data_IF_979788071192
#
_entry.id   IF_979788071192
#
_cell.length_a   1.000
_cell.length_b   1.000
_cell.length_c   1.000
_cell.angle_alpha   90.00
_cell.angle_beta   90.00
_cell.angle_gamma   90.00
#
_symmetry.space_group_name_H-M   'P 1'
#
loop_
_entity.id
_entity.type
_entity.pdbx_description
1 polymer ?
#
# COMPACT_ATOMS: atom_id res chain seq x y z
N UNK A 1 12.00 -9.60 -26.59
CA UNK A 1 11.30 -8.44 -25.42
C UNK A 1 11.86 -8.25 -24.48
N UNK A 2 12.41 -7.56 -24.11
CA UNK A 2 13.46 -7.07 -22.89
C UNK A 2 12.61 -7.07 -22.16
N UNK A 3 12.93 -8.25 -20.69
CA UNK A 3 12.54 -8.16 -19.87
C UNK A 3 12.73 -6.69 -19.24
N UNK A 4 12.02 -6.05 -18.49
CA UNK A 4 11.92 -5.12 -17.77
C UNK A 4 11.52 -4.86 -16.06
N UNK A 5 12.70 -6.11 -16.14
CA UNK A 5 12.92 -6.37 -14.37
C UNK A 5 13.60 -4.96 -13.83
N UNK A 6 12.94 -4.69 -13.13
CA UNK A 6 14.01 -3.60 -12.46
C UNK A 6 14.83 -4.43 -11.53
N UNK A 7 16.09 -3.89 -11.73
CA UNK A 7 17.33 -4.71 -11.31
C UNK A 7 17.47 -4.77 -9.95
N UNK A 8 16.83 -3.33 -9.37
CA UNK A 8 17.15 -2.73 -7.85
C UNK A 8 15.97 -2.01 -8.09
N UNK A 9 15.54 -2.13 -6.72
CA UNK A 9 14.11 -1.82 -6.25
C UNK A 9 14.57 -1.09 -4.93
N UNK A 10 14.49 0.33 -4.50
CA UNK A 10 14.64 1.12 -3.45
C UNK A 10 13.38 1.50 -2.50
N UNK A 11 13.03 1.43 -1.74
CA UNK A 11 12.13 1.68 -0.78
C UNK A 11 12.40 2.63 0.30
N UNK A 12 12.10 3.95 0.61
CA UNK A 12 11.84 4.65 1.70
C UNK A 12 10.37 4.81 2.45
N UNK A 13 10.22 5.03 3.64
CA UNK A 13 9.04 5.12 4.73
C UNK A 13 9.18 6.78 5.35
N UNK A 14 8.35 7.68 4.81
CA UNK A 14 8.58 8.42 6.15
C UNK A 14 7.37 8.83 6.91
N UNK A 15 7.45 9.13 7.78
CA UNK A 15 5.98 9.64 9.03
C UNK A 15 6.35 11.29 8.57
N UNK A 16 4.87 11.64 7.89
CA UNK A 16 4.99 13.21 7.85
C UNK A 16 3.83 13.79 8.44
N UNK A 17 3.87 14.92 8.10
CA UNK A 17 2.34 15.49 8.82
C UNK A 17 1.04 15.16 7.31
N UNK A 18 -0.10 15.66 7.62
CA UNK A 18 -1.34 15.45 6.89
C UNK A 18 -0.89 16.43 5.71
N UNK A 19 -0.74 18.04 6.33
CA UNK A 19 -0.29 19.20 5.37
C UNK A 19 0.93 18.81 4.26
N UNK A 20 2.05 18.37 4.97
CA UNK A 20 3.27 17.61 4.29
C UNK A 20 2.51 16.59 2.78
N UNK A 21 1.83 15.63 2.89
CA UNK A 21 1.36 14.57 2.19
C UNK A 21 0.13 15.34 1.26
N UNK A 22 0.01 16.12 1.44
CA UNK A 22 -0.97 17.02 0.50
C UNK A 22 0.35 18.12 -0.68
N UNK A 23 1.12 18.73 0.23
CA UNK A 23 2.55 19.37 -0.64
C UNK A 23 3.00 18.42 -1.52
N UNK A 24 3.30 17.48 -1.01
CA UNK A 24 4.25 16.22 -1.63
C UNK A 24 3.30 15.97 -2.77
N UNK A 25 2.20 15.46 -2.88
CA UNK A 25 1.48 15.12 -4.07
C UNK A 25 1.48 16.21 -4.99
N UNK A 26 0.80 17.53 -4.61
CA UNK A 26 0.99 18.70 -5.50
C UNK A 26 2.53 18.81 -6.31
N UNK A 27 3.41 18.58 -5.36
CA UNK A 27 5.28 18.63 -6.29
C UNK A 27 5.07 17.59 -6.71
N UNK A 28 4.79 15.99 -6.79
CA UNK A 28 5.51 15.19 -7.54
C UNK A 28 4.46 14.80 -8.94
N UNK A 29 3.16 16.00 -8.69
CA UNK A 29 2.13 15.73 -9.67
C UNK A 29 2.34 16.08 -11.39
N UNK A 30 3.79 17.05 -11.12
CA UNK A 30 4.58 17.07 -12.81
C UNK A 30 5.26 16.39 -13.02
N UNK A 31 5.60 15.15 -12.73
CA UNK A 31 6.94 14.02 -12.43
C UNK A 31 5.94 12.64 -12.85
N UNK A 32 4.96 12.53 -12.08
CA UNK A 32 3.95 11.12 -12.18
C UNK A 32 2.68 11.22 -12.45
N UNK A 33 2.37 10.31 -13.42
CA UNK A 33 0.96 10.11 -14.09
C UNK A 33 0.05 9.44 -12.70
N UNK A 34 -1.32 9.40 -12.16
CA UNK A 34 -2.21 9.47 -11.44
C UNK A 34 -2.55 8.08 -11.86
N UNK A 35 -2.78 6.94 -10.49
CA UNK A 35 -3.53 5.53 -10.97
C UNK A 35 -4.51 6.07 -11.80
N UNK A 36 -4.98 4.85 -12.93
CA UNK A 36 -5.74 5.29 -13.99
C UNK A 36 -7.44 5.28 -12.99
N UNK A 37 -7.71 4.45 -12.22
CA UNK A 37 -8.21 4.24 -10.97
C UNK A 37 -8.83 5.28 -10.33
N UNK A 38 -7.82 5.92 -9.64
CA UNK A 38 -7.96 6.54 -8.57
C UNK A 38 -8.40 8.02 -9.11
N UNK A 39 -7.94 8.53 -10.71
CA UNK A 39 -8.25 9.49 -11.34
C UNK A 39 -9.46 9.74 -11.86
N UNK A 40 -10.16 8.61 -11.51
CA UNK A 40 -12.20 8.61 -11.53
C UNK A 40 -13.04 9.12 -10.25
N UNK A 41 -11.81 9.05 -9.23
CA UNK A 41 -12.62 8.93 -7.96
C UNK A 41 -12.29 10.27 -7.38
N UNK A 42 -13.46 11.08 -6.37
CA UNK A 42 -13.47 11.74 -6.00
C UNK A 42 -12.16 12.25 -4.95
N UNK A 43 -11.69 13.63 -5.50
CA UNK A 43 -9.94 13.67 -4.23
C UNK A 43 -8.81 12.96 -4.85
N UNK A 44 -9.42 12.32 -6.21
CA UNK A 44 -7.87 11.52 -6.71
C UNK A 44 -7.69 10.31 -5.82
N UNK A 45 -8.74 10.04 -5.14
CA UNK A 45 -8.19 9.00 -3.71
C UNK A 45 -9.42 8.10 -3.56
N UNK A 46 -9.36 6.96 -3.12
CA UNK A 46 -10.09 5.41 -3.06
C UNK A 46 -9.31 4.85 -1.39
N UNK A 47 -10.65 4.37 -0.76
CA UNK A 47 -10.01 3.87 0.76
C UNK A 47 -8.90 2.52 0.52
N UNK A 48 -8.00 2.37 1.57
CA UNK A 48 -7.14 0.70 1.48
C UNK A 48 -7.75 0.72 2.66
N UNK A 49 -8.77 -0.70 3.25
CA UNK A 49 -8.55 -1.39 4.32
C UNK A 49 -7.73 -2.60 4.16
N UNK A 50 -7.18 -2.93 5.24
CA UNK A 50 -6.76 -3.78 5.27
C UNK A 50 -6.92 -4.51 6.44
N UNK A 51 -7.00 -5.94 6.98
CA UNK A 51 -7.35 -6.77 8.03
C UNK A 51 -6.05 -8.12 8.28
N UNK A 52 -5.05 -7.67 9.02
CA UNK A 52 -4.46 -8.29 8.93
C UNK A 52 -4.85 -9.78 10.17
N UNK A 53 -4.42 -11.01 9.64
CA UNK A 53 -4.56 -12.27 10.51
C UNK A 53 -3.49 -12.39 11.24
N UNK A 54 -3.84 -12.93 12.28
CA UNK A 54 -2.06 -13.68 13.09
C UNK A 54 -3.25 -14.70 14.13
N UNK A 55 -2.22 -16.00 14.34
CA UNK A 55 -2.74 -16.74 15.77
C UNK A 55 -2.32 -16.61 17.18
N UNK A 56 -3.69 -16.59 17.93
CA UNK A 56 -3.37 -16.25 19.55
C UNK A 56 -1.87 -16.06 19.87
N UNK A 57 -0.78 -16.98 19.28
CA UNK A 57 0.14 -16.75 19.72
C UNK A 57 1.08 -15.62 19.06
N UNK A 58 0.55 -14.53 18.54
CA UNK A 58 0.93 -13.22 17.39
C UNK A 58 2.19 -13.95 16.66
N UNK A 59 2.33 -14.73 15.70
CA UNK A 59 3.57 -15.95 15.09
C UNK A 59 4.15 -14.68 13.81
N UNK A 60 3.13 -14.23 13.49
CA UNK A 60 3.40 -13.29 12.00
C UNK A 60 3.58 -11.80 12.45
N UNK A 61 3.02 -11.22 13.61
CA UNK A 61 3.79 -10.36 14.49
C UNK A 61 5.18 -10.20 14.81
N UNK A 62 5.60 -11.42 15.43
CA UNK A 62 7.16 -11.79 15.94
C UNK A 62 8.09 -11.91 14.89
N UNK A 63 7.69 -12.49 13.99
CA UNK A 63 8.34 -12.65 12.46
C UNK A 63 8.45 -11.28 12.03
N UNK A 64 7.30 -10.57 11.91
CA UNK A 64 7.25 -8.70 11.23
C UNK A 64 8.62 -7.94 12.20
N UNK A 65 7.95 -7.78 13.09
CA UNK A 65 9.32 -7.42 14.54
C UNK A 65 10.74 -7.52 14.53
N UNK A 66 11.03 -8.85 13.77
CA UNK A 66 12.25 -9.23 14.00
C UNK A 66 13.02 -9.40 12.83
N UNK A 67 12.31 -8.84 11.70
CA UNK A 67 12.87 -8.49 10.53
C UNK A 67 13.35 -9.91 9.80
N UNK A 68 12.50 -11.03 10.11
CA UNK A 68 13.06 -12.47 9.60
C UNK A 68 12.98 -12.77 8.20
N UNK A 69 13.60 -12.99 7.68
CA UNK A 69 13.96 -12.90 5.97
C UNK A 69 12.80 -13.70 4.84
N UNK A 70 12.08 -14.58 6.15
CA UNK A 70 11.19 -15.94 5.45
C UNK A 70 9.69 -15.46 5.84
N UNK A 71 9.80 -14.44 6.31
CA UNK A 71 8.36 -13.91 6.74
C UNK A 71 7.31 -13.41 5.78
N UNK A 72 6.15 -13.74 5.98
CA UNK A 72 4.83 -13.73 5.51
C UNK A 72 3.68 -12.53 5.95
N UNK A 73 2.98 -12.32 5.46
CA UNK A 73 2.10 -10.88 5.97
C UNK A 73 0.72 -11.49 5.02
N UNK A 74 -0.40 -12.22 6.10
CA UNK A 74 -1.57 -12.56 5.85
C UNK A 74 -2.55 -11.53 6.30
N UNK A 75 -3.26 -11.33 5.12
CA UNK A 75 -3.87 -10.03 5.05
C UNK A 75 -4.93 -10.24 4.44
N UNK A 76 -6.50 -9.58 4.20
CA UNK A 76 -7.51 -9.51 3.74
C UNK A 76 -7.89 -8.05 3.58
N UNK A 77 -7.64 -7.60 1.54
CA UNK A 77 -8.09 -6.18 1.35
C UNK A 77 -8.92 -6.15 0.56
N UNK A 78 -9.31 -4.58 0.77
CA UNK A 78 -10.80 -4.51 -0.12
C UNK A 78 -10.46 -3.01 -0.32
N UNK A 79 -10.90 -2.14 -1.29
CA UNK A 79 -10.82 -0.66 -1.85
C UNK A 79 -12.17 -0.09 -2.06
N UNK A 80 -13.36 -0.89 -1.21
CA UNK A 80 -14.63 -0.35 -0.82
C UNK A 80 -15.80 -1.14 -0.26
N UNK A 81 -16.82 -0.73 -0.05
CA UNK A 81 -17.32 -1.22 1.24
C UNK A 81 -18.71 -1.46 0.31
N UNK A 82 -18.72 -1.86 -0.73
CA UNK A 82 -19.78 -2.69 -1.35
C UNK A 82 -20.07 -4.28 -1.05
N UNK A 83 -21.31 -4.38 -0.66
CA UNK A 83 -20.81 -6.12 0.59
C UNK A 83 -20.68 -7.28 -0.76
N UNK A 84 -20.85 -6.82 -1.84
CA UNK A 84 -20.42 -7.76 -3.11
C UNK A 84 -19.22 -7.59 -3.48
N UNK A 85 -18.67 -6.71 -3.23
CA UNK A 85 -17.42 -6.25 -4.01
C UNK A 85 -16.30 -7.68 -3.55
N UNK A 86 -15.52 -7.80 -4.15
CA UNK A 86 -14.18 -8.68 -4.34
C UNK A 86 -13.12 -8.39 -2.76
N UNK A 87 -12.52 -8.63 -2.31
CA UNK A 87 -11.69 -8.99 -0.76
C UNK A 87 -10.31 -9.95 -1.52
N UNK A 88 -9.56 -9.32 -1.26
CA UNK A 88 -8.26 -9.78 -1.62
C UNK A 88 -6.96 -10.50 -1.02
#
# INVERSE_FOLDING_TARGET
MADNLQKQRYEHKYIIRDDVGVAVRDFVSSYLDLDPFGATQPNFSYPVHSLYMDSPGLRLYHTTINGDKNRYKLRIRFYEDRPKAPVY
#
